data_IF_259753453282
#
_entry.id   IF_259753453282
#
_cell.length_a   1.000
_cell.length_b   1.000
_cell.length_c   1.000
_cell.angle_alpha   90.00
_cell.angle_beta   90.00
_cell.angle_gamma   90.00
#
_symmetry.space_group_name_H-M   'P 1'
#
loop_
_entity.id
_entity.type
_entity.pdbx_description
1 polymer ?
#
# COMPACT_ATOMS: atom_id res chain seq x y z
N UNK A 1 4.30 57.93 -45.71
CA UNK A 1 4.31 58.68 -44.23
C UNK A 1 4.84 56.93 -43.15
N UNK A 2 5.53 56.32 -42.30
CA UNK A 2 5.76 55.78 -41.14
C UNK A 2 4.94 54.75 -40.50
N UNK A 3 5.11 53.92 -40.16
CA UNK A 3 4.70 52.84 -39.33
C UNK A 3 5.74 53.07 -38.25
N UNK A 4 5.55 53.03 -36.76
CA UNK A 4 5.91 52.13 -35.93
C UNK A 4 4.96 51.34 -35.89
N UNK A 5 5.49 49.92 -35.65
CA UNK A 5 6.68 48.86 -34.96
C UNK A 5 6.12 48.89 -33.55
N UNK A 6 5.72 47.82 -32.89
CA UNK A 6 5.48 46.83 -31.50
C UNK A 6 5.18 47.41 -30.34
N UNK A 7 4.76 46.35 -29.80
CA UNK A 7 4.18 46.45 -28.55
C UNK A 7 4.23 44.69 -28.23
N UNK A 8 4.98 43.79 -28.36
CA UNK A 8 5.04 42.71 -27.11
C UNK A 8 4.24 42.09 -26.62
N UNK A 9 4.02 40.80 -27.00
CA UNK A 9 4.84 39.43 -25.99
C UNK A 9 4.42 39.62 -24.71
N UNK A 10 3.57 38.56 -24.34
CA UNK A 10 3.08 37.99 -23.29
C UNK A 10 2.36 36.76 -23.69
N UNK A 11 3.61 35.79 -24.20
CA UNK A 11 2.94 34.63 -23.95
C UNK A 11 3.76 34.34 -22.13
N UNK A 12 2.45 34.25 -21.22
CA UNK A 12 2.76 33.19 -20.16
C UNK A 12 1.99 32.42 -20.38
N UNK A 13 3.27 31.43 -20.69
CA UNK A 13 3.57 29.66 -20.39
C UNK A 13 3.30 29.35 -18.95
N UNK A 14 1.73 29.45 -18.22
CA UNK A 14 1.70 28.81 -17.13
C UNK A 14 1.92 27.31 -17.52
N UNK A 15 3.10 27.10 -17.71
CA UNK A 15 3.46 25.60 -17.83
C UNK A 15 4.27 25.01 -16.81
N UNK A 16 4.27 24.25 -15.92
CA UNK A 16 4.89 23.46 -15.08
C UNK A 16 5.16 24.26 -13.66
N UNK A 17 4.13 24.56 -12.77
CA UNK A 17 4.17 23.39 -11.26
C UNK A 17 3.09 22.93 -11.08
N UNK A 18 3.31 22.28 -11.66
CA UNK A 18 2.58 20.20 -11.58
C UNK A 18 3.71 20.07 -10.78
N UNK A 19 3.56 20.50 -8.93
CA UNK A 19 4.55 20.16 -8.09
C UNK A 19 4.10 18.46 -8.07
N UNK A 20 4.27 17.86 -8.64
CA UNK A 20 4.98 16.35 -8.49
C UNK A 20 4.76 16.06 -6.94
N UNK A 21 3.87 16.26 -6.89
CA UNK A 21 3.66 15.36 -5.24
C UNK A 21 3.96 14.79 -4.58
N UNK A 22 5.30 13.97 -4.63
CA UNK A 22 6.03 12.87 -3.95
C UNK A 22 6.02 12.83 -2.54
N UNK A 23 5.03 11.60 -2.47
CA UNK A 23 3.84 10.94 -1.33
C UNK A 23 4.91 10.94 -0.35
N UNK A 24 4.40 12.12 0.89
CA UNK A 24 5.01 12.27 1.77
C UNK A 24 5.82 10.77 2.46
N UNK A 25 6.88 10.58 2.44
CA UNK A 25 7.31 9.40 2.85
C UNK A 25 7.25 9.05 4.04
N UNK A 26 6.69 8.14 4.80
CA UNK A 26 6.24 7.88 6.04
C UNK A 26 7.35 8.52 7.03
N UNK A 27 6.65 8.94 7.95
CA UNK A 27 7.58 8.70 9.69
C UNK A 27 7.99 7.64 10.14
N UNK A 28 7.62 6.65 9.61
CA UNK A 28 8.28 5.27 10.31
C UNK A 28 9.42 4.19 9.07
N UNK A 29 9.73 3.80 9.81
CA UNK A 29 11.35 2.94 9.15
C UNK A 29 11.24 1.56 9.69
N UNK A 30 11.53 1.22 8.89
CA UNK A 30 12.18 -0.51 8.91
C UNK A 30 13.06 -0.59 8.74
N UNK A 31 14.35 -0.63 10.04
CA UNK A 31 15.74 -1.07 10.50
C UNK A 31 15.73 -2.49 10.05
N UNK A 32 16.80 -2.56 8.66
CA UNK A 32 17.06 -3.39 7.60
C UNK A 32 18.58 -3.75 7.88
N UNK A 33 19.07 -4.36 7.92
CA UNK A 33 20.24 -4.95 7.25
C UNK A 33 20.85 -4.19 6.19
N UNK A 34 21.65 -3.17 5.91
CA UNK A 34 22.17 -2.36 4.31
C UNK A 34 22.37 -2.78 3.17
N UNK A 35 22.94 -4.53 3.54
CA UNK A 35 22.88 -5.55 2.02
C UNK A 35 21.45 -6.07 2.14
N UNK A 36 20.82 -6.31 3.06
CA UNK A 36 19.61 -6.30 2.84
C UNK A 36 18.57 -5.24 1.72
N UNK A 37 18.85 -4.04 2.28
CA UNK A 37 17.92 -2.85 1.62
C UNK A 37 17.92 -3.02 -0.21
N UNK A 38 19.60 -2.86 -0.37
CA UNK A 38 20.03 -3.44 -1.86
C UNK A 38 19.58 -4.43 -2.66
N UNK A 39 19.60 -5.57 -1.99
CA UNK A 39 18.79 -6.83 -2.55
C UNK A 39 17.36 -6.27 -2.71
N UNK A 40 16.43 -6.02 -1.97
CA UNK A 40 15.64 -5.59 -1.86
C UNK A 40 15.50 -4.46 -3.28
N UNK A 41 16.15 -3.57 -2.95
CA UNK A 41 15.88 -2.04 -4.24
C UNK A 41 16.52 -3.07 -5.73
N UNK A 42 17.14 -3.93 -5.52
CA UNK A 42 17.68 -4.43 -7.01
C UNK A 42 16.07 -5.24 -7.75
N UNK A 43 15.40 -5.76 -6.75
CA UNK A 43 14.39 -6.87 -6.79
C UNK A 43 12.51 -6.31 -6.68
N UNK A 44 12.88 -5.22 -6.37
CA UNK A 44 11.48 -4.61 -6.17
C UNK A 44 11.97 -2.75 -5.72
N UNK A 45 12.54 -1.73 -7.16
CA UNK A 45 12.69 -0.64 -7.36
C UNK A 45 11.84 0.23 -6.21
N UNK A 46 10.53 -0.10 -6.29
CA UNK A 46 9.03 0.49 -5.64
C UNK A 46 9.48 0.56 -4.35
N UNK A 47 9.60 -0.62 -3.95
CA UNK A 47 10.09 -0.58 -2.67
C UNK A 47 11.01 0.29 -2.25
N UNK A 48 11.73 0.78 -2.02
CA UNK A 48 12.87 1.71 -2.03
C UNK A 48 12.13 3.35 -2.10
N UNK A 49 11.05 3.41 -3.04
CA UNK A 49 10.92 4.69 -3.36
C UNK A 49 9.39 5.26 -2.69
N UNK A 50 9.09 4.48 -2.77
CA UNK A 50 7.51 4.08 -1.70
C UNK A 50 6.87 3.73 -0.68
N UNK A 51 7.63 2.64 -0.24
CA UNK A 51 7.69 2.34 1.00
C UNK A 51 6.99 0.35 0.64
N UNK A 52 6.68 -0.01 2.22
CA UNK A 52 6.69 -1.35 2.16
C UNK A 52 5.31 -1.61 2.87
N UNK A 53 4.64 -2.56 3.42
CA UNK A 53 3.59 -2.98 4.38
C UNK A 53 4.80 -4.29 4.85
N UNK A 54 5.39 -4.25 5.98
CA UNK A 54 5.69 -5.64 6.91
C UNK A 54 4.32 -6.19 7.29
N UNK A 55 5.23 -6.91 7.70
CA UNK A 55 4.15 -8.35 8.19
C UNK A 55 4.88 -9.67 8.97
N UNK A 56 4.14 -9.48 10.47
CA UNK A 56 4.54 -10.22 11.56
C UNK A 56 4.00 -10.87 12.32
N UNK A 57 4.37 -11.24 13.54
CA UNK A 57 2.90 -11.84 14.77
C UNK A 57 2.39 -10.97 15.21
N UNK A 58 1.34 -11.21 15.84
CA UNK A 58 0.01 -9.99 16.26
C UNK A 58 1.26 -8.76 17.25
N UNK A 59 2.31 -9.18 17.62
CA UNK A 59 3.37 -8.15 18.30
C UNK A 59 3.90 -7.24 17.39
N UNK A 60 4.15 -7.95 16.07
CA UNK A 60 4.79 -7.23 14.80
C UNK A 60 4.97 -5.48 15.17
N UNK A 61 6.24 -4.89 15.20
CA UNK A 61 6.37 -3.48 15.19
C UNK A 61 7.41 -3.32 14.31
N UNK A 62 7.45 -1.30 13.58
CA UNK A 62 8.28 -0.98 12.86
C UNK A 62 9.52 -0.81 13.91
N UNK A 63 10.70 -0.24 12.96
CA UNK A 63 12.46 -0.16 13.64
C UNK A 63 12.63 -1.45 13.81
N UNK A 64 13.66 -1.17 14.84
CA UNK A 64 15.11 -2.81 14.94
C UNK A 64 13.54 -3.71 15.65
N UNK A 65 12.75 -3.66 16.51
CA UNK A 65 12.08 -4.91 16.80
C UNK A 65 11.39 -5.61 15.61
N UNK A 66 11.24 -5.04 14.25
CA UNK A 66 10.47 -5.74 13.55
C UNK A 66 10.83 -7.40 13.05
N UNK A 67 12.30 -7.48 13.37
CA UNK A 67 13.12 -9.16 13.44
C UNK A 67 12.46 -9.91 13.87
N UNK A 68 12.42 -10.01 15.32
CA UNK A 68 11.51 -10.64 16.45
C UNK A 68 10.70 -11.26 15.99
N UNK A 69 9.66 -10.69 15.26
CA UNK A 69 7.78 -11.12 15.05
C UNK A 69 7.68 -11.38 13.59
N UNK A 70 8.71 -10.93 12.76
CA UNK A 70 8.91 -11.17 11.48
C UNK A 70 8.43 -12.30 10.78
N UNK A 71 9.90 -12.93 10.88
CA UNK A 71 9.67 -14.57 10.65
C UNK A 71 9.39 -15.87 11.50
N UNK A 72 8.30 -16.09 10.31
CA UNK A 72 7.17 -17.02 10.99
C UNK A 72 6.91 -18.34 10.37
N UNK A 73 6.22 -19.26 10.61
CA UNK A 73 5.85 -20.16 9.78
C UNK A 73 7.46 -21.50 9.85
N UNK A 74 6.86 -22.55 8.40
CA UNK A 74 7.98 -23.67 8.61
C UNK A 74 7.85 -23.68 6.88
N UNK A 75 9.14 -23.30 6.18
CA UNK A 75 10.20 -22.64 6.49
C UNK A 75 9.92 -21.47 7.53
N UNK A 76 10.66 -20.73 8.47
CA UNK A 76 10.87 -19.53 8.69
C UNK A 76 10.87 -18.50 7.67
N UNK A 77 10.14 -17.71 7.39
CA UNK A 77 10.30 -16.63 6.61
C UNK A 77 9.24 -15.40 7.08
N UNK A 78 9.93 -13.76 6.59
CA UNK A 78 9.22 -12.79 6.70
C UNK A 78 8.48 -12.37 5.12
N UNK A 79 8.27 -11.33 5.32
CA UNK A 79 7.50 -11.07 3.99
C UNK A 79 7.13 -9.43 4.11
N UNK A 80 7.46 -8.56 3.10
CA UNK A 80 7.59 -7.44 3.13
C UNK A 80 6.63 -7.47 1.33
N UNK A 81 5.94 -6.15 1.56
CA UNK A 81 4.61 -6.12 0.10
C UNK A 81 5.29 -4.41 -0.46
N UNK A 82 5.46 -4.33 -1.53
CA UNK A 82 5.44 -2.73 -1.85
C UNK A 82 4.07 -2.14 -1.60
N UNK A 83 4.45 -0.70 -1.13
CA UNK A 83 3.30 -0.52 -1.20
C UNK A 83 2.37 0.75 -2.16
N UNK A 84 1.15 0.08 -2.41
CA UNK A 84 0.31 0.14 -3.33
C UNK A 84 -0.06 1.85 -3.53
N UNK A 85 -1.17 2.20 -2.62
CA UNK A 85 -1.48 3.10 -2.11
C UNK A 85 -1.93 3.55 -0.83
N UNK A 86 -2.47 4.63 -0.26
CA UNK A 86 -2.72 5.04 0.98
C UNK A 86 -4.25 5.24 0.88
N UNK A 87 -4.73 6.06 2.03
CA UNK A 87 -6.03 5.95 2.18
C UNK A 87 -6.81 7.02 1.46
N UNK A 88 -5.56 8.41 1.34
CA UNK A 88 -5.81 9.70 0.55
C UNK A 88 -6.32 9.43 -0.83
N UNK A 89 -5.07 8.67 -1.56
CA UNK A 89 -5.67 7.85 -2.90
C UNK A 89 -6.56 7.09 -3.11
N UNK A 90 -7.13 6.38 -2.47
CA UNK A 90 -8.29 5.76 -2.42
C UNK A 90 -9.29 6.57 -2.47
N UNK A 91 -9.77 7.89 -1.37
CA UNK A 91 -10.40 8.96 -1.64
C UNK A 91 -10.43 9.73 -2.74
N UNK A 92 -8.99 10.04 -2.97
CA UNK A 92 -9.22 10.86 -4.18
C UNK A 92 -9.45 10.34 -5.78
N UNK A 93 -9.67 8.61 -5.53
CA UNK A 93 -9.94 7.91 -6.88
C UNK A 93 -11.70 8.12 -6.53
N UNK A 94 -11.76 7.93 -5.58
CA UNK A 94 -13.35 7.74 -5.24
C UNK A 94 -14.12 9.23 -5.46
N UNK A 95 -13.66 10.50 -4.91
CA UNK A 95 -14.06 11.77 -5.52
C UNK A 95 -14.00 12.20 -7.05
N UNK A 96 -13.12 11.56 -7.63
CA UNK A 96 -12.67 11.83 -9.47
C UNK A 96 -13.39 10.61 -10.61
N UNK A 97 -13.52 9.97 -9.93
CA UNK A 97 -14.37 8.64 -10.99
C UNK A 97 -15.51 7.93 -10.50
N UNK A 98 -16.23 7.80 -11.26
CA UNK A 98 -17.70 6.76 -10.84
C UNK A 98 -17.15 5.89 -10.56
N UNK A 99 -18.18 5.09 -9.62
CA UNK A 99 -18.21 3.46 -8.96
C UNK A 99 -17.24 2.62 -9.24
N UNK A 100 -17.69 1.75 -10.62
CA UNK A 100 -16.68 1.25 -11.27
C UNK A 100 -15.34 0.99 -11.97
N UNK A 101 -14.95 2.23 -11.91
CA UNK A 101 -14.04 3.26 -12.63
C UNK A 101 -12.64 2.93 -11.36
N UNK A 102 -13.46 3.40 -10.30
CA UNK A 102 -12.64 3.79 -8.98
C UNK A 102 -12.60 2.08 -8.53
N UNK A 103 -13.09 1.19 -8.49
CA UNK A 103 -12.19 0.09 -8.03
C UNK A 103 -11.77 -0.55 -8.85
N UNK A 104 -11.90 -0.69 -10.40
CA UNK A 104 -11.11 -0.99 -11.53
C UNK A 104 -9.53 -0.39 -11.33
N UNK A 105 -9.67 1.25 -11.06
CA UNK A 105 -8.24 1.96 -10.66
C UNK A 105 -7.47 1.05 -9.51
N UNK A 106 -8.55 1.12 -8.27
CA UNK A 106 -7.67 0.76 -7.16
C UNK A 106 -7.22 -0.90 -7.75
N UNK A 107 -8.16 -2.09 -7.82
CA UNK A 107 -7.36 -3.08 -8.42
C UNK A 107 -6.27 -3.47 -8.97
N UNK A 108 -6.37 -2.24 -10.00
CA UNK A 108 -4.99 -1.80 -10.75
C UNK A 108 -3.72 -1.37 -10.02
N UNK A 109 -3.98 -0.50 -9.40
CA UNK A 109 -2.66 -0.57 -8.48
C UNK A 109 -2.13 -1.64 -7.59
N UNK A 110 -3.21 -3.02 -7.30
CA UNK A 110 -2.69 -3.66 -6.19
C UNK A 110 -2.30 -4.56 -6.99
N UNK A 111 -2.92 -5.27 -8.83
CA UNK A 111 -2.58 -6.00 -8.83
C UNK A 111 -0.88 -6.08 -9.61
N UNK A 112 0.11 -4.32 -9.48
CA UNK A 112 1.14 -4.27 -9.31
C UNK A 112 2.18 -4.31 -8.25
N UNK A 113 1.41 -4.62 -7.78
CA UNK A 113 1.95 -5.07 -6.27
C UNK A 113 3.10 -6.08 -6.01
N UNK A 114 4.49 -6.00 -5.65
CA UNK A 114 5.35 -7.05 -5.57
C UNK A 114 5.46 -7.50 -4.42
N UNK A 115 5.59 -9.09 -3.91
CA UNK A 115 5.69 -9.76 -2.27
C UNK A 115 6.59 -10.21 -2.68
N UNK A 116 7.81 -9.49 -1.48
CA UNK A 116 9.24 -10.39 -1.32
C UNK A 116 9.04 -11.25 0.10
N UNK A 117 9.46 -12.21 0.09
CA UNK A 117 9.72 -13.16 0.89
C UNK A 117 11.71 -13.17 1.12
N UNK A 118 11.57 -13.01 2.67
CA UNK A 118 12.71 -13.06 3.27
C UNK A 118 12.89 -14.22 3.98
N UNK A 119 14.23 -14.94 3.46
CA UNK A 119 13.98 -16.49 4.37
C UNK A 119 15.06 -16.74 5.75
N UNK A 120 14.88 -17.19 6.47
CA UNK A 120 15.79 -16.71 8.22
C UNK A 120 17.15 -17.19 7.32
N UNK A 121 17.80 -16.98 6.41
CA UNK A 121 19.24 -17.31 5.75
C UNK A 121 19.38 -15.73 5.02
N UNK A 122 18.79 -14.93 5.30
CA UNK A 122 19.02 -13.32 4.11
C UNK A 122 18.66 -13.62 2.82
N UNK A 123 18.09 -14.92 2.49
CA UNK A 123 17.71 -14.82 0.87
C UNK A 123 16.70 -14.18 1.08
N UNK A 124 16.82 -13.48 -0.52
CA UNK A 124 15.36 -12.53 -1.18
C UNK A 124 14.91 -13.01 -2.38
N UNK A 125 13.58 -13.14 -2.37
CA UNK A 125 12.86 -13.52 -3.22
C UNK A 125 11.87 -12.76 -3.78
N UNK A 126 11.42 -12.66 -5.31
CA UNK A 126 9.87 -11.86 -5.37
C UNK A 126 8.91 -13.00 -5.82
N UNK A 127 7.54 -12.55 -5.53
CA UNK A 127 6.66 -13.53 -5.87
C UNK A 127 5.96 -12.95 -7.09
N UNK A 128 6.38 -12.03 -7.93
CA UNK A 128 5.49 -11.42 -8.95
C UNK A 128 4.61 -10.84 -8.42
N UNK A 129 3.36 -10.47 -9.54
CA UNK A 129 2.54 -9.80 -9.56
C UNK A 129 0.99 -10.86 -9.13
N UNK A 130 0.17 -10.19 -7.88
CA UNK A 130 -0.60 -11.07 -7.64
C UNK A 130 -2.18 -10.66 -8.62
N UNK A 131 -2.96 -11.95 -8.54
CA UNK A 131 -4.29 -11.81 -8.89
C UNK A 131 -5.39 -10.84 -7.67
N UNK A 132 -5.08 -9.83 -8.05
CA UNK A 132 -6.60 -8.78 -7.05
C UNK A 132 -7.96 -8.83 -7.38
N UNK A 133 -8.24 -8.78 -6.23
CA UNK A 133 -9.95 -8.79 -6.84
C UNK A 133 -10.23 -7.51 -4.96
N UNK A 134 -10.69 -6.57 -5.97
CA UNK A 134 -11.03 -5.60 -4.87
C UNK A 134 -13.12 -5.07 -5.15
N UNK A 135 -13.57 -5.29 -3.44
CA UNK A 135 -14.39 -4.89 -2.87
C UNK A 135 -14.98 -3.72 -2.90
N UNK A 136 -15.16 -2.68 -3.83
CA UNK A 136 -15.75 -1.68 -3.09
C UNK A 136 -17.11 -1.31 -2.98
N UNK A 137 -17.98 -0.79 -1.87
CA UNK A 137 -19.66 -1.01 -1.75
C UNK A 137 -19.72 0.19 -2.23
N UNK A 138 -20.97 0.23 -2.69
CA UNK A 138 -21.48 1.44 -3.97
C UNK A 138 -21.60 2.95 -2.96
N UNK A 139 -22.58 2.10 -1.75
CA UNK A 139 -22.76 3.25 0.03
C UNK A 139 -21.29 4.31 0.48
N UNK A 140 -20.44 2.80 0.69
CA UNK A 140 -19.09 3.52 1.08
C UNK A 140 -18.68 4.29 -0.02
N UNK A 141 -18.21 4.36 -1.34
CA UNK A 141 -17.79 5.04 -2.26
C UNK A 141 -18.37 6.00 -2.47
N UNK A 142 -19.79 6.73 -2.43
CA UNK A 142 -20.78 7.70 -2.69
C UNK A 142 -20.29 8.35 -1.14
N UNK A 143 -19.67 7.83 0.00
CA UNK A 143 -19.52 8.53 1.34
C UNK A 143 -18.06 9.08 1.26
N UNK A 144 -17.44 8.42 0.84
CA UNK A 144 -15.49 8.97 0.07
C UNK A 144 -15.73 9.96 -0.58
N UNK A 145 -16.70 9.68 -1.83
CA UNK A 145 -16.96 11.05 -2.93
C UNK A 145 -17.31 12.19 -2.12
N UNK A 146 -18.20 12.26 -1.31
CA UNK A 146 -18.76 13.76 -0.59
C UNK A 146 -17.66 14.10 0.02
N UNK A 147 -16.76 15.47 -0.18
CA UNK A 147 -16.02 16.10 -0.05
C UNK A 147 -16.25 16.48 1.30
N UNK A 148 -17.62 16.77 1.81
CA UNK A 148 -18.17 17.41 3.22
C UNK A 148 -17.97 16.13 4.52
N UNK A 149 -17.91 14.41 3.36
CA UNK A 149 -17.83 14.01 5.09
C UNK A 149 -16.72 13.64 5.49
N UNK A 150 -16.10 13.49 6.71
CA UNK A 150 -14.97 12.97 7.62
C UNK A 150 -14.41 11.78 6.88
N UNK A 151 -13.01 11.47 6.15
CA UNK A 151 -12.66 10.37 6.36
C UNK A 151 -11.30 9.89 7.56
N UNK A 152 -11.50 8.94 7.43
CA UNK A 152 -10.47 8.21 8.36
C UNK A 152 -11.63 8.69 10.02
N UNK A 153 -11.45 8.01 10.28
CA UNK A 153 -11.65 7.96 12.04
C UNK A 153 -10.90 8.20 12.93
N UNK A 154 -10.09 8.49 13.03
CA UNK A 154 -8.96 9.09 13.60
C UNK A 154 -8.31 10.32 13.06
N UNK A 155 -8.67 11.19 12.18
CA UNK A 155 -8.26 12.79 11.64
C UNK A 155 -8.81 13.64 12.11
N UNK A 156 -9.92 13.65 13.13
CA UNK A 156 -10.49 14.10 14.12
C UNK A 156 -10.53 13.80 15.69
N UNK A 157 -10.01 13.08 15.77
CA UNK A 157 -9.61 12.48 17.07
C UNK A 157 -10.55 10.98 17.53
N UNK A 158 -9.79 9.72 17.44
CA UNK A 158 -10.51 8.75 17.62
C UNK A 158 -11.64 8.32 18.11
N UNK A 159 -12.99 8.36 17.75
CA UNK A 159 -14.27 8.28 18.42
C UNK A 159 -15.21 9.42 18.28
N UNK A 160 -14.70 10.54 18.26
CA UNK A 160 -15.54 11.60 18.14
C UNK A 160 -16.64 11.92 17.25
N UNK A 161 -16.03 11.63 15.59
CA UNK A 161 -16.58 11.88 14.74
C UNK A 161 -17.07 9.93 13.71
N UNK A 162 -18.31 10.09 13.57
CA UNK A 162 -18.30 8.51 12.65
C UNK A 162 -17.83 9.02 11.16
N UNK A 163 -17.01 8.06 10.99
CA UNK A 163 -16.72 8.33 9.31
C UNK A 163 -16.91 7.54 8.80
N UNK A 164 -16.53 7.50 7.15
CA UNK A 164 -17.59 6.50 6.04
C UNK A 164 -17.16 5.24 6.64
N UNK A 165 -15.68 4.84 6.87
CA UNK A 165 -15.63 3.45 6.87
C UNK A 165 -15.83 3.05 8.24
N UNK A 166 -16.26 3.51 9.31
CA UNK A 166 -16.93 3.02 10.36
C UNK A 166 -18.46 2.69 10.23
N UNK A 167 -19.32 3.60 9.26
CA UNK A 167 -20.48 3.16 9.31
C UNK A 167 -20.66 2.58 8.44
N UNK A 168 -19.91 2.38 7.09
CA UNK A 168 -19.95 1.72 5.96
C UNK A 168 -19.40 0.43 5.73
N UNK A 169 -18.36 0.31 6.46
CA UNK A 169 -17.42 -0.83 6.60
C UNK A 169 -16.21 -0.26 5.92
N UNK A 170 -15.28 -1.35 5.35
CA UNK A 170 -14.09 -0.99 4.04
C UNK A 170 -13.80 -1.49 3.42
N UNK A 171 -13.50 -1.38 2.40
CA UNK A 171 -12.92 -1.61 1.34
C UNK A 171 -12.32 -3.72 1.30
N UNK A 172 -12.39 -4.46 0.31
CA UNK A 172 -12.09 -5.35 0.94
C UNK A 172 -10.97 -6.16 -0.23
N UNK A 173 -9.82 -5.78 -0.11
CA UNK A 173 -9.20 -6.33 -1.35
C UNK A 173 -8.48 -7.19 -0.84
N UNK A 174 -8.41 -8.65 -1.84
CA UNK A 174 -7.82 -9.85 -1.89
C UNK A 174 -6.87 -10.05 -2.92
N UNK A 175 -5.67 -10.49 -2.33
CA UNK A 175 -4.71 -10.58 -3.15
C UNK A 175 -3.99 -12.75 -2.89
N UNK A 176 -3.87 -12.69 -4.32
CA UNK A 176 -3.16 -14.04 -4.27
C UNK A 176 -1.90 -14.83 -5.13
N UNK A 177 -0.94 -14.87 -4.28
CA UNK A 177 -0.07 -15.31 -5.00
C UNK A 177 0.28 -16.68 -5.45
N UNK A 178 0.47 -17.35 -6.54
CA UNK A 178 0.85 -18.42 -6.84
C UNK A 178 2.48 -18.63 -6.68
N UNK A 179 2.86 -19.54 -5.34
CA UNK A 179 4.39 -19.62 -4.74
C UNK A 179 4.33 -20.55 -5.87
N UNK A 180 5.80 -21.12 -6.61
CA UNK A 180 6.21 -21.88 -7.87
C UNK A 180 6.83 -23.36 -7.02
N UNK A 181 5.80 -23.62 -6.42
CA UNK A 181 6.06 -25.38 -6.20
C UNK A 181 5.04 -25.94 -5.11
N UNK A 182 4.44 -24.98 -4.05
CA UNK A 182 3.58 -25.63 -3.13
C UNK A 182 2.74 -24.85 -2.29
N UNK A 183 2.63 -23.56 -1.99
CA UNK A 183 2.53 -22.43 -1.30
C UNK A 183 1.32 -21.50 -1.54
N UNK A 184 0.27 -21.20 -1.28
CA UNK A 184 -0.97 -20.36 -1.54
C UNK A 184 -0.78 -19.30 -0.76
N UNK A 185 -0.56 -17.58 -0.74
CA UNK A 185 -0.18 -16.52 -0.03
C UNK A 185 -1.51 -16.49 -0.70
N UNK A 186 -2.15 -15.79 0.83
CA UNK A 186 -3.41 -14.34 0.81
C UNK A 186 -3.21 -13.36 1.24
N UNK A 187 -3.15 -12.15 0.75
CA UNK A 187 -3.26 -11.03 1.89
C UNK A 187 -4.61 -10.53 1.43
N UNK A 188 -5.14 -10.30 3.01
CA UNK A 188 -6.62 -9.58 3.02
C UNK A 188 -6.29 -8.16 3.40
N UNK A 189 -6.46 -6.96 2.84
CA UNK A 189 -6.10 -5.61 3.32
C UNK A 189 -8.23 -5.47 4.21
N UNK A 190 -7.54 -4.92 5.48
CA UNK A 190 -9.08 -3.89 5.82
C UNK A 190 -8.56 -3.00 6.73
N UNK A 191 -8.92 -1.70 7.11
CA UNK A 191 -8.58 -0.54 7.76
C UNK A 191 -9.15 -0.90 9.47
N UNK A 192 -9.93 -1.63 9.36
CA UNK A 192 -10.31 -2.18 10.79
C UNK A 192 -9.13 -3.00 11.64
N UNK A 193 -8.01 -2.95 11.44
CA UNK A 193 -7.15 -3.79 11.68
C UNK A 193 -6.85 -5.48 11.41
N UNK A 194 -7.94 -5.83 10.53
CA UNK A 194 -7.66 -7.07 10.01
C UNK A 194 -6.82 -7.84 9.06
N UNK A 195 -6.05 -6.57 9.02
CA UNK A 195 -4.94 -6.62 7.43
C UNK A 195 -3.89 -7.89 8.11
N UNK A 196 -4.29 -9.30 7.01
CA UNK A 196 -3.54 -10.15 7.28
C UNK A 196 -2.70 -10.66 6.31
N UNK A 197 -1.76 -11.83 5.82
CA UNK A 197 -0.80 -12.44 5.09
C UNK A 197 -1.07 -13.76 5.47
N UNK A 198 -1.99 -14.68 4.98
CA UNK A 198 -2.20 -16.06 4.95
C UNK A 198 -1.08 -16.88 4.60
N UNK A 199 -0.30 -17.90 5.31
CA UNK A 199 0.66 -18.48 5.16
C UNK A 199 0.22 -19.86 4.50
N UNK A 200 -0.42 -20.56 3.42
CA UNK A 200 -1.08 -22.42 3.75
C UNK A 200 0.29 -23.19 2.50
N UNK A 201 0.61 -24.16 3.08
CA UNK A 201 1.31 -24.81 2.78
C UNK A 201 1.22 -26.56 2.87
N UNK A 202 1.26 -27.60 1.65
CA UNK A 202 0.96 -28.68 2.02
C UNK A 202 1.48 -29.45 2.61
N UNK A 203 0.87 -29.92 3.95
CA UNK A 203 1.18 -30.66 5.16
C UNK A 203 1.78 -29.73 6.11
N UNK A 204 1.93 -28.74 6.37
CA UNK A 204 2.43 -27.36 6.81
C UNK A 204 0.91 -27.04 7.73
N UNK A 205 0.73 -26.29 9.07
CA UNK A 205 0.19 -25.62 9.45
C UNK A 205 -0.04 -24.62 8.72
N UNK A 206 -1.32 -23.80 8.70
CA UNK A 206 -1.91 -22.50 8.46
C UNK A 206 -0.58 -21.21 9.15
N UNK A 207 -0.11 -20.31 8.79
CA UNK A 207 0.32 -19.28 8.97
C UNK A 207 0.08 -17.97 9.08
N UNK A 208 -0.48 -17.41 10.03
CA UNK A 208 -1.06 -16.02 9.86
C UNK A 208 -0.38 -14.75 10.32
N UNK A 209 -0.01 -14.06 9.06
CA UNK A 209 0.75 -13.08 9.27
C UNK A 209 -0.33 -11.54 9.54
N UNK A 210 0.40 -10.86 10.81
CA UNK A 210 -0.47 -9.49 10.77
C UNK A 210 0.44 -8.68 10.15
N UNK A 211 -0.11 -7.78 8.87
CA UNK A 211 0.45 -6.62 8.50
C UNK A 211 0.51 -5.28 9.21
N UNK A 212 1.36 -4.34 9.08
CA UNK A 212 1.34 -2.96 9.00
C UNK A 212 1.21 -2.34 7.68
N UNK A 213 -0.45 -1.49 7.87
CA UNK A 213 -0.97 -1.70 6.83
C UNK A 213 -1.44 0.52 6.98
N UNK A 214 -0.76 0.94 7.84
CA UNK A 214 -1.79 2.13 8.16
C UNK A 214 -0.70 3.10 7.19
N UNK A 215 0.58 3.23 7.12
CA UNK A 215 1.50 4.33 6.45
C UNK A 215 2.37 3.08 5.70
N UNK A 216 2.63 3.54 4.45
CA UNK A 216 4.00 2.98 3.85
C UNK A 216 5.42 2.85 5.06
N UNK A 217 6.07 1.88 5.06
CA UNK A 217 7.18 2.17 6.01
C UNK A 217 8.81 2.45 4.99
N UNK A 218 9.29 3.14 5.11
CA UNK A 218 10.65 3.63 4.75
C UNK A 218 11.29 2.26 4.82
N UNK A 219 12.52 1.97 4.16
CA UNK A 219 13.41 0.66 4.07
C UNK A 219 14.80 1.88 4.76
N UNK A 220 15.52 1.41 5.62
CA UNK A 220 16.46 2.29 6.55
C UNK A 220 17.70 1.17 6.84
#
# INVERSE_FOLDING_TARGET
MMRPLAAARMLFAIMGLLTLARPALAAERLHLAPALVERIGALCPDCVTTGVIACGDADVLTGPKYYKHAFLGTPRRAYLMSWPMGDEDMRQLSQTLPHDAAQAAIADRFRAVTLLAIEADGAVRSLGSPTAEVLLPEKLHACLADPAKPWGCCVAGCGQEECCEKSLGSHRISLRWPDDGAERLSFRWSRNGSSMLLRRADGVPKTDYFCLVWNALRLD
#
